data_IF_116291627729
#
_entry.id   IF_116291627729
#
_cell.length_a   1.000
_cell.length_b   1.000
_cell.length_c   1.000
_cell.angle_alpha   90.00
_cell.angle_beta   90.00
_cell.angle_gamma   90.00
#
_symmetry.space_group_name_H-M   'P 1'
#
loop_
_entity.id
_entity.type
_entity.pdbx_description
1 polymer ?
#
# COMPACT_ATOMS: atom_id res chain seq x y z
N UNK A 1 -18.12 22.84 6.91
CA UNK A 1 -17.16 22.64 6.99
C UNK A 1 -17.02 21.46 7.90
N UNK A 2 -17.80 20.24 8.56
CA UNK A 2 -17.65 19.29 8.88
C UNK A 2 -16.99 18.06 7.74
N UNK A 3 -17.44 18.45 6.41
CA UNK A 3 -16.68 17.21 5.46
C UNK A 3 -15.17 17.96 5.34
N UNK A 4 -14.52 19.41 5.79
CA UNK A 4 -13.15 19.41 5.57
C UNK A 4 -11.79 18.77 6.65
N UNK A 5 -12.70 18.94 7.89
CA UNK A 5 -12.11 18.27 9.18
C UNK A 5 -12.27 16.84 8.60
N UNK A 6 -12.80 16.11 8.31
CA UNK A 6 -13.41 14.40 8.01
C UNK A 6 -12.43 14.41 6.71
N UNK A 7 -12.04 14.77 5.77
CA UNK A 7 -10.97 14.71 5.19
C UNK A 7 -9.17 15.01 5.59
N UNK A 8 -9.62 16.01 6.01
CA UNK A 8 -8.03 16.46 6.48
C UNK A 8 -7.74 15.33 7.51
N UNK A 9 -8.62 14.43 8.36
CA UNK A 9 -8.51 13.91 9.24
C UNK A 9 -8.18 12.12 8.19
N UNK A 10 -9.02 11.69 7.24
CA UNK A 10 -8.78 10.94 6.42
C UNK A 10 -7.54 10.97 5.64
N UNK A 11 -6.84 11.91 5.54
CA UNK A 11 -5.88 12.17 4.49
C UNK A 11 -4.68 12.02 5.45
N UNK A 12 -4.68 12.53 6.33
CA UNK A 12 -3.66 12.33 7.88
C UNK A 12 -3.27 10.92 8.06
N UNK A 13 -4.39 10.43 8.02
CA UNK A 13 -4.59 8.69 8.54
C UNK A 13 -4.34 8.15 7.10
N UNK A 14 -4.65 8.39 6.51
CA UNK A 14 -4.02 7.81 4.78
C UNK A 14 -2.35 7.52 4.73
N UNK A 15 -1.55 8.69 4.64
CA UNK A 15 -0.45 9.54 4.89
C UNK A 15 0.12 8.72 5.68
N UNK A 16 0.05 8.27 6.55
CA UNK A 16 0.92 7.25 7.79
C UNK A 16 0.29 6.22 7.53
N UNK A 17 -0.51 5.47 7.28
CA UNK A 17 -0.37 4.28 6.28
C UNK A 17 0.45 4.25 4.92
N UNK A 18 0.24 4.81 4.30
CA UNK A 18 1.12 4.73 3.19
C UNK A 18 2.79 4.58 3.52
N UNK A 19 3.21 5.38 4.26
CA UNK A 19 4.74 5.04 4.57
C UNK A 19 5.52 3.83 5.04
N UNK A 20 4.58 2.75 5.46
CA UNK A 20 5.13 1.21 5.80
C UNK A 20 4.69 0.33 4.75
N UNK A 21 4.14 0.42 3.66
CA UNK A 21 4.03 -0.25 2.78
C UNK A 21 3.39 -1.93 2.83
N UNK A 22 3.42 -2.67 1.78
CA UNK A 22 2.00 -3.74 1.55
C UNK A 22 1.84 -4.56 2.68
N UNK A 23 1.16 -6.07 3.58
CA UNK A 23 0.12 -6.00 4.39
C UNK A 23 0.40 -5.27 5.44
N UNK A 24 1.00 -4.65 6.11
CA UNK A 24 1.32 -3.61 7.26
C UNK A 24 0.26 -2.47 6.68
N UNK A 25 0.31 -2.31 5.40
CA UNK A 25 -0.73 -0.84 5.09
C UNK A 25 -2.40 -1.43 5.38
N UNK A 26 -2.60 -2.50 5.21
CA UNK A 26 -3.98 -3.51 5.85
C UNK A 26 -4.05 -3.28 7.07
N UNK A 27 -3.66 -3.54 8.04
CA UNK A 27 -3.23 -3.69 9.03
C UNK A 27 -3.35 -1.93 9.62
N UNK A 28 -2.40 -1.40 9.43
CA UNK A 28 -2.33 -0.54 10.04
C UNK A 28 -3.53 1.09 9.47
N UNK A 29 -4.41 0.67 8.44
CA UNK A 29 -5.70 0.87 7.84
C UNK A 29 -6.77 0.60 8.84
N UNK A 30 -6.71 -0.95 9.35
CA UNK A 30 -7.98 -1.31 10.29
C UNK A 30 -7.95 -0.64 11.82
N UNK A 31 -6.70 -0.77 11.88
CA UNK A 31 -7.04 -0.03 13.32
C UNK A 31 -6.54 1.10 13.57
N UNK A 32 -5.99 2.16 12.56
CA UNK A 32 -6.57 3.26 12.31
C UNK A 32 -7.81 3.75 12.34
N UNK A 33 -9.10 3.14 11.42
CA UNK A 33 -10.18 3.41 11.14
C UNK A 33 -10.81 3.27 12.92
N UNK A 34 -10.29 2.05 13.33
CA UNK A 34 -10.58 1.82 14.78
C UNK A 34 -10.75 3.19 15.79
N UNK A 35 -9.40 3.45 15.57
CA UNK A 35 -9.86 4.84 16.58
C UNK A 35 -10.14 5.79 16.48
N UNK A 36 -10.34 5.83 14.88
CA UNK A 36 -11.22 7.12 14.46
C UNK A 36 -12.49 6.80 14.87
N UNK A 37 -12.79 5.54 14.43
CA UNK A 37 -14.22 5.50 14.56
C UNK A 37 -15.08 5.34 16.16
N UNK A 38 -14.28 4.96 17.04
CA UNK A 38 -14.34 4.91 18.61
C UNK A 38 -13.64 6.25 19.46
N UNK A 39 -12.93 6.41 18.97
CA UNK A 39 -12.45 8.05 19.52
C UNK A 39 -13.51 9.39 18.88
N UNK A 40 -13.28 9.31 17.95
CA UNK A 40 -14.48 10.15 17.34
C UNK A 40 -15.86 10.31 17.12
N UNK A 41 -16.35 9.66 18.10
CA UNK A 41 -17.80 8.94 18.04
C UNK A 41 -18.29 9.74 17.42
N UNK A 42 -17.97 9.37 15.66
CA UNK A 42 -18.81 9.76 14.20
C UNK A 42 -19.99 8.63 14.48
N UNK A 43 -21.56 8.90 14.68
CA UNK A 43 -22.53 8.03 14.69
C UNK A 43 -22.52 7.39 12.70
N UNK A 44 -21.72 5.75 13.29
CA UNK A 44 -21.74 5.47 12.11
C UNK A 44 -22.65 5.14 11.11
N UNK A 45 -23.12 6.03 10.93
CA UNK A 45 -24.84 5.94 10.15
C UNK A 45 -25.31 4.78 8.92
N UNK A 46 -24.05 4.57 8.59
CA UNK A 46 -23.85 2.89 7.65
C UNK A 46 -22.60 2.54 8.31
N UNK A 47 -22.56 1.17 8.19
CA UNK A 47 -21.73 0.26 8.70
C UNK A 47 -20.75 -0.02 7.69
N UNK A 48 -19.79 0.29 8.00
CA UNK A 48 -18.51 0.54 6.80
C UNK A 48 -17.65 -0.63 6.19
N UNK A 49 -19.04 -1.39 5.86
CA UNK A 49 -18.51 -2.49 4.88
C UNK A 49 -18.09 -2.27 3.48
N UNK A 50 -18.38 -1.14 2.87
CA UNK A 50 -17.44 -0.59 2.00
C UNK A 50 -15.78 -0.97 1.80
N UNK A 51 -15.88 -0.30 2.64
CA UNK A 51 -14.02 -0.14 3.16
C UNK A 51 -13.48 -1.60 3.79
N UNK A 52 -14.46 -2.02 4.69
CA UNK A 52 -13.88 -3.37 4.70
C UNK A 52 -13.57 -4.19 3.46
N UNK A 53 -14.26 -4.67 3.09
CA UNK A 53 -14.71 -5.62 1.29
C UNK A 53 -13.38 -4.91 0.65
N UNK A 54 -13.29 -3.58 0.26
CA UNK A 54 -12.21 -2.89 -0.32
C UNK A 54 -10.70 -3.18 0.19
N UNK A 55 -10.72 -3.21 1.77
CA UNK A 55 -9.38 -4.00 2.56
C UNK A 55 -9.30 -5.27 1.71
N UNK A 56 -10.25 -6.28 1.83
CA UNK A 56 -9.58 -7.42 1.95
C UNK A 56 -9.88 -7.83 0.19
N UNK A 57 -10.81 -7.35 -0.38
CA UNK A 57 -10.26 -6.97 -1.79
C UNK A 57 -8.86 -6.82 -2.14
N UNK A 58 -8.16 -5.59 -1.96
CA UNK A 58 -6.95 -5.26 -2.39
C UNK A 58 -5.87 -6.01 -1.85
N UNK A 59 -6.07 -6.57 -0.49
CA UNK A 59 -5.04 -7.75 0.02
C UNK A 59 -5.09 -9.05 -0.52
N UNK A 60 -6.19 -9.70 -1.05
CA UNK A 60 -6.55 -10.93 -1.35
C UNK A 60 -5.57 -10.80 -2.95
N UNK A 61 -6.06 -9.93 -3.74
CA UNK A 61 -5.36 -9.48 -4.70
C UNK A 61 -3.66 -9.08 -5.20
N UNK A 62 -3.24 -8.65 -3.70
CA UNK A 62 -1.70 -8.62 -3.23
C UNK A 62 -1.58 -9.90 -2.90
N UNK A 63 -1.96 -10.45 -2.47
CA UNK A 63 -1.12 -11.81 -1.85
C UNK A 63 -1.77 -12.56 -2.91
N UNK A 64 -2.40 -12.75 -4.13
CA UNK A 64 -2.33 -13.58 -5.16
C UNK A 64 -1.18 -12.88 -6.41
N UNK A 65 -0.63 -11.70 -6.10
CA UNK A 65 -0.11 -11.20 -7.21
C UNK A 65 1.70 -11.43 -6.49
N UNK A 66 1.76 -12.27 -5.01
CA UNK A 66 2.73 -12.10 -4.72
C UNK A 66 2.86 -13.85 -4.36
N UNK A 67 2.15 -14.67 -4.65
CA UNK A 67 1.72 -16.21 -4.29
C UNK A 67 1.97 -16.64 -5.78
N UNK A 68 1.83 -15.78 -7.21
CA UNK A 68 2.10 -15.81 -8.21
C UNK A 68 3.44 -15.89 -8.54
N UNK A 69 4.43 -15.06 -8.03
CA UNK A 69 6.00 -15.17 -8.59
C UNK A 69 5.75 -13.76 -9.32
N UNK A 70 4.61 -13.30 -9.48
CA UNK A 70 4.83 -12.13 -10.80
C UNK A 70 5.35 -10.90 -10.11
N UNK A 71 5.44 -10.84 -8.95
CA UNK A 71 6.29 -9.61 -8.32
C UNK A 71 7.72 -10.22 -8.26
N UNK A 72 8.24 -11.22 -8.17
CA UNK A 72 9.53 -11.40 -8.21
C UNK A 72 10.06 -11.68 -9.98
N UNK A 73 8.89 -11.87 -10.55
CA UNK A 73 9.73 -11.86 -12.08
C UNK A 73 10.05 -10.36 -12.37
N UNK A 74 8.85 -9.71 -12.15
CA UNK A 74 8.95 -8.32 -12.80
C UNK A 74 10.07 -8.07 -12.21
N UNK A 75 10.55 -8.24 -10.58
CA UNK A 75 11.90 -7.63 -10.18
C UNK A 75 13.20 -8.45 -11.26
N UNK A 76 12.87 -9.48 -11.05
CA UNK A 76 14.06 -10.40 -11.99
C UNK A 76 14.40 -9.59 -13.68
N UNK A 77 13.39 -9.52 -14.40
CA UNK A 77 13.59 -8.22 -15.18
C UNK A 77 13.92 -6.44 -15.07
N UNK A 78 13.42 -6.56 -13.78
CA UNK A 78 14.61 -5.04 -13.59
C UNK A 78 15.84 -5.47 -13.45
N UNK A 79 16.00 -6.13 -12.28
CA UNK A 79 17.79 -6.21 -12.05
C UNK A 79 18.73 -6.33 -13.36
N UNK A 80 18.04 -7.80 -14.23
CA UNK A 80 18.71 -7.96 -15.14
C UNK A 80 18.89 -7.21 -16.28
N UNK A 81 17.90 -5.78 -16.81
CA UNK A 81 17.78 -4.80 -17.21
C UNK A 81 19.00 -3.85 -16.70
N UNK A 82 18.97 -3.87 -15.59
CA UNK A 82 19.94 -2.84 -14.91
C UNK A 82 21.49 -3.85 -14.76
N UNK A 83 21.32 -4.77 -14.37
CA UNK A 83 23.04 -5.62 -14.69
C UNK A 83 23.47 -5.79 -16.13
N UNK A 84 22.62 -5.48 -17.19
CA UNK A 84 23.27 -5.28 -18.46
C UNK A 84 23.66 -3.56 -18.86
N UNK A 85 23.28 -3.37 -18.36
CA UNK A 85 23.64 -1.55 -18.20
C UNK A 85 25.30 -1.52 -17.70
N UNK A 86 25.02 -1.83 -16.26
CA UNK A 86 26.37 -2.25 -15.47
C UNK A 86 27.29 -3.14 -16.48
N UNK A 87 27.14 -3.89 -16.72
CA UNK A 87 28.63 -4.88 -17.47
C UNK A 87 29.09 -3.80 -18.79
N UNK A 88 28.68 -3.21 -19.66
CA UNK A 88 28.73 -1.72 -20.48
C UNK A 88 29.80 -1.17 -19.83
N UNK A 89 29.39 -0.63 -18.89
CA UNK A 89 30.69 0.22 -17.94
C UNK A 89 31.79 -0.22 -17.89
N UNK A 90 31.98 -1.53 -17.28
CA UNK A 90 32.84 -2.50 -17.25
C UNK A 90 33.63 -2.30 -17.76
N UNK A 91 32.84 -3.12 -19.22
CA UNK A 91 34.06 -3.49 -20.14
C UNK A 91 34.50 -1.98 -21.04
N UNK A 92 33.83 -0.83 -20.77
CA UNK A 92 34.64 0.36 -21.41
C UNK A 92 35.84 1.01 -20.12
N UNK A 93 36.19 -0.15 -19.33
CA UNK A 93 36.82 0.33 -18.27
C UNK A 93 38.52 -0.67 -18.09
N UNK A 94 38.04 -1.78 -19.27
CA UNK A 94 39.27 -2.93 -19.06
C UNK A 94 39.78 -3.18 -20.76
N UNK A 95 39.44 -1.91 -21.56
CA UNK A 95 39.85 -1.31 -22.68
C UNK A 95 40.41 -0.38 -22.72
#
# INVERSE_FOLDING_TARGET
MLFTIQLIIILICLFYGARKGGIALGLLGGIGLVILVFVFHLQPSKPPVDVMLVIIAVVAASATLQASGGLDVMLQIAESCCAATRNMSQLSRRL
#
